data_IF_996320393190
#
_entry.id   IF_996320393190
#
_cell.length_a   1.000
_cell.length_b   1.000
_cell.length_c   1.000
_cell.angle_alpha   90.00
_cell.angle_beta   90.00
_cell.angle_gamma   90.00
#
_symmetry.space_group_name_H-M   'P 1'
#
loop_
_entity.id
_entity.type
_entity.pdbx_description
1 polymer ?
#
# COMPACT_ATOMS: atom_id res chain seq x y z
N UNK A 1 13.94 21.16 8.98
CA UNK A 1 13.85 21.31 7.03
C UNK A 1 12.61 20.28 6.60
N UNK A 2 12.90 18.73 7.17
CA UNK A 2 12.40 17.54 6.58
C UNK A 2 10.97 17.71 7.44
N UNK A 3 11.06 18.00 8.40
CA UNK A 3 9.42 17.99 9.40
C UNK A 3 8.32 18.77 9.01
N UNK A 4 9.24 20.26 8.44
CA UNK A 4 8.22 20.84 7.79
C UNK A 4 7.79 21.29 6.52
N UNK A 5 8.64 19.56 5.79
CA UNK A 5 8.11 19.45 4.63
C UNK A 5 7.50 18.10 4.74
N UNK A 6 6.78 17.39 5.36
CA UNK A 6 6.13 16.36 5.70
C UNK A 6 4.67 16.41 5.83
N UNK A 7 4.40 15.55 5.09
CA UNK A 7 2.59 15.67 4.76
C UNK A 7 1.94 14.89 3.28
N UNK A 8 0.86 14.40 3.77
CA UNK A 8 0.02 13.80 2.52
C UNK A 8 -1.31 13.08 3.09
N UNK A 9 -1.69 12.26 2.21
CA UNK A 9 -3.20 12.22 1.98
C UNK A 9 -3.29 10.75 2.05
N UNK A 10 -4.03 10.00 2.19
CA UNK A 10 -4.72 8.54 1.89
C UNK A 10 -5.61 8.62 0.77
N UNK A 11 -6.39 9.65 0.66
CA UNK A 11 -7.38 10.13 -0.38
C UNK A 11 -7.14 9.81 -1.60
N UNK A 12 -6.14 9.81 -2.31
CA UNK A 12 -5.48 9.01 -3.71
C UNK A 12 -5.67 7.76 -3.56
N UNK A 13 -5.71 7.19 -2.49
CA UNK A 13 -5.94 5.35 -2.38
C UNK A 13 -7.44 5.33 -2.20
N UNK A 14 -8.10 6.20 -1.73
CA UNK A 14 -9.45 6.43 -2.05
C UNK A 14 -10.60 6.38 -3.36
N UNK A 15 -9.79 7.33 -3.65
CA UNK A 15 -10.31 8.02 -5.27
C UNK A 15 -10.01 7.01 -5.97
N UNK A 16 -8.91 6.21 -6.12
CA UNK A 16 -8.19 5.32 -7.12
C UNK A 16 -7.43 6.63 -7.84
N UNK A 17 -6.92 7.85 -7.47
CA UNK A 17 -6.42 8.85 -8.32
C UNK A 17 -4.86 8.25 -8.73
N UNK A 18 -4.59 9.03 -10.08
CA UNK A 18 -2.60 8.87 -10.16
C UNK A 18 -1.86 9.74 -9.25
N UNK A 19 -2.44 10.32 -8.19
CA UNK A 19 -1.92 11.25 -7.07
C UNK A 19 -0.88 10.27 -6.14
N UNK A 20 -1.25 8.52 -6.54
CA UNK A 20 -0.72 7.54 -5.00
C UNK A 20 0.27 7.35 -5.36
N UNK A 21 0.91 7.84 -6.90
CA UNK A 21 2.21 7.62 -7.39
C UNK A 21 3.20 8.25 -7.74
N UNK A 22 2.84 9.78 -7.74
CA UNK A 22 3.53 11.00 -7.66
C UNK A 22 3.84 11.07 -6.09
N UNK A 23 3.34 10.90 -5.31
CA UNK A 23 3.59 11.24 -3.31
C UNK A 23 5.07 10.93 -2.98
N UNK A 24 5.72 9.91 -3.20
CA UNK A 24 6.78 8.86 -3.25
C UNK A 24 7.84 9.88 -4.00
N UNK A 25 8.01 10.54 -5.09
CA UNK A 25 8.64 11.16 -5.73
C UNK A 25 9.18 12.53 -5.16
N UNK A 26 7.76 13.37 -4.65
CA UNK A 26 7.59 14.60 -4.09
C UNK A 26 8.82 14.13 -2.42
N UNK A 27 8.31 13.26 -2.06
CA UNK A 27 9.30 13.16 -0.34
C UNK A 27 10.44 13.05 -0.59
N UNK A 28 11.04 12.15 -1.93
CA UNK A 28 12.50 11.93 -2.25
C UNK A 28 12.86 13.11 -2.56
N UNK A 29 12.60 14.47 -3.56
CA UNK A 29 12.39 15.74 -3.76
C UNK A 29 12.49 16.38 -2.73
N UNK A 30 11.64 16.15 -1.61
CA UNK A 30 11.90 17.34 -0.68
C UNK A 30 12.95 16.91 0.50
N UNK A 31 12.99 15.51 0.47
CA UNK A 31 14.38 15.49 1.35
C UNK A 31 15.64 15.84 1.02
N UNK A 32 15.89 15.61 -0.53
CA UNK A 32 17.13 16.11 -1.23
C UNK A 32 17.40 17.63 -1.26
N UNK A 33 16.03 18.47 -0.93
CA UNK A 33 15.99 20.06 -1.39
C UNK A 33 16.29 20.33 0.16
N UNK A 34 15.61 19.46 1.41
CA UNK A 34 16.16 19.88 2.72
C UNK A 34 17.10 19.65 3.45
N UNK A 35 17.93 18.39 2.73
CA UNK A 35 19.54 18.06 2.89
C UNK A 35 20.21 19.85 2.21
N UNK A 36 20.11 19.85 1.07
CA UNK A 36 20.79 20.70 0.62
C UNK A 36 20.77 22.01 1.07
N UNK A 37 19.71 22.51 1.75
CA UNK A 37 19.09 23.70 2.59
C UNK A 37 19.87 23.70 3.61
N UNK A 38 20.16 22.51 4.48
CA UNK A 38 20.85 22.29 5.70
C UNK A 38 22.20 22.67 5.71
N UNK A 39 22.63 22.05 4.45
CA UNK A 39 24.25 22.25 4.22
C UNK A 39 24.28 23.83 4.05
N UNK A 40 23.55 24.55 3.68
CA UNK A 40 23.71 26.26 3.50
C UNK A 40 23.15 26.71 4.52
N UNK A 41 22.89 26.31 5.97
CA UNK A 41 22.90 26.93 7.20
C UNK A 41 21.31 27.06 7.61
N UNK A 42 20.59 26.97 7.07
CA UNK A 42 19.18 26.75 7.12
C UNK A 42 18.43 25.90 8.15
N UNK A 43 18.31 26.05 9.37
CA UNK A 43 17.79 25.03 10.48
C UNK A 43 16.96 25.23 9.95
N UNK A 44 15.84 24.28 11.07
CA UNK A 44 14.51 23.29 11.37
C UNK A 44 14.54 23.26 12.67
N UNK A 45 13.11 22.77 13.05
CA UNK A 45 13.23 22.72 14.58
C UNK A 45 13.75 21.79 15.36
N UNK A 46 14.35 22.00 16.21
CA UNK A 46 15.35 21.09 17.06
C UNK A 46 14.31 19.67 17.76
N UNK A 47 12.82 20.25 18.38
CA UNK A 47 12.38 18.94 18.86
C UNK A 47 11.29 18.58 17.59
N UNK A 48 11.84 18.19 16.90
CA UNK A 48 10.62 18.50 15.85
C UNK A 48 9.68 16.50 16.22
N UNK A 49 10.03 15.69 16.81
CA UNK A 49 9.81 14.80 17.12
C UNK A 49 8.54 14.72 18.49
N UNK A 50 9.03 15.54 19.27
CA UNK A 50 8.22 15.63 21.16
C UNK A 50 7.81 16.94 21.31
N UNK A 51 8.45 17.50 20.27
CA UNK A 51 8.02 19.00 20.60
C UNK A 51 6.39 19.41 20.71
N UNK A 52 5.79 20.41 21.44
CA UNK A 52 4.52 20.68 21.16
C UNK A 52 4.20 20.49 19.74
N UNK A 53 4.54 21.28 18.60
CA UNK A 53 4.16 21.04 17.31
C UNK A 53 5.37 20.10 16.93
N UNK A 54 5.08 18.81 17.94
CA UNK A 54 6.28 17.78 16.75
C UNK A 54 5.06 16.46 16.57
N UNK A 55 5.92 16.31 15.77
CA UNK A 55 4.97 14.79 14.97
C UNK A 55 4.52 13.92 15.79
N UNK A 56 4.81 13.60 16.57
CA UNK A 56 3.99 12.62 17.18
C UNK A 56 2.42 13.45 18.18
N UNK A 57 2.59 14.34 18.30
CA UNK A 57 1.42 15.18 18.81
C UNK A 57 0.30 15.20 17.20
N UNK A 58 0.93 16.10 16.31
CA UNK A 58 0.50 16.36 14.76
C UNK A 58 -0.09 15.22 13.93
N UNK A 59 0.78 14.03 14.07
CA UNK A 59 0.41 13.20 13.14
C UNK A 59 0.18 11.74 14.05
N UNK A 60 1.07 11.58 14.99
CA UNK A 60 0.67 10.48 15.86
C UNK A 60 -0.41 10.42 16.62
N UNK A 61 -1.20 11.67 16.72
CA UNK A 61 -2.46 11.71 17.42
C UNK A 61 -2.68 11.14 18.88
N UNK A 62 -1.50 11.42 19.19
CA UNK A 62 -0.86 11.20 21.07
C UNK A 62 -0.94 9.77 21.16
N UNK A 63 -0.93 8.60 19.94
CA UNK A 63 -0.72 7.03 19.93
C UNK A 63 0.48 6.94 19.77
N UNK A 64 1.41 7.73 18.95
CA UNK A 64 3.17 7.70 18.38
C UNK A 64 3.64 7.36 20.29
N UNK A 65 4.10 7.01 20.67
CA UNK A 65 5.78 7.18 21.68
C UNK A 65 6.40 8.18 20.66
N UNK A 66 7.22 8.55 21.20
CA UNK A 66 8.00 9.59 20.33
C UNK A 66 9.93 8.04 20.76
N UNK A 67 9.68 7.54 21.89
CA UNK A 67 10.98 6.66 22.13
C UNK A 67 11.17 5.29 20.98
N UNK A 68 9.71 5.05 20.80
CA UNK A 68 9.92 3.91 19.70
C UNK A 68 10.18 4.06 18.46
N UNK A 69 9.86 5.38 17.86
CA UNK A 69 10.59 5.64 17.07
C UNK A 69 12.25 5.62 16.72
N UNK A 70 13.06 6.15 17.42
CA UNK A 70 14.25 5.81 17.98
C UNK A 70 14.98 4.74 18.36
N UNK A 71 14.20 3.66 18.92
CA UNK A 71 14.74 2.88 19.27
C UNK A 71 15.02 1.52 18.44
N UNK A 72 16.56 1.08 18.89
CA UNK A 72 17.61 0.17 18.07
C UNK A 72 18.06 0.93 17.00
N UNK A 73 17.89 2.65 16.84
CA UNK A 73 18.65 3.23 15.88
C UNK A 73 20.13 2.95 16.06
N UNK A 74 20.89 2.43 14.70
CA UNK A 74 22.62 2.28 15.01
C UNK A 74 22.60 0.70 15.09
N UNK A 75 21.63 0.07 15.80
CA UNK A 75 22.13 -1.03 16.25
C UNK A 75 21.05 -2.20 15.34
N UNK A 76 19.71 -1.92 15.14
CA UNK A 76 18.67 -2.47 14.61
C UNK A 76 18.67 -1.96 13.15
N UNK A 77 18.99 -2.77 11.82
CA UNK A 77 18.56 -2.63 10.39
C UNK A 77 17.18 -3.30 9.86
N UNK A 78 16.24 -2.73 10.19
CA UNK A 78 14.39 -2.36 9.15
C UNK A 78 14.68 -3.32 7.66
N UNK A 79 15.57 -3.04 7.01
CA UNK A 79 15.78 -3.07 5.51
C UNK A 79 15.75 -5.06 5.27
N UNK A 80 16.10 -5.90 6.20
CA UNK A 80 15.31 -7.11 5.89
C UNK A 80 14.52 -7.64 6.36
N UNK A 81 13.38 -6.82 6.84
CA UNK A 81 11.89 -6.68 7.10
C UNK A 81 11.03 -6.47 5.84
N UNK A 82 11.84 -5.69 5.03
CA UNK A 82 11.03 -5.15 3.81
C UNK A 82 10.26 -6.76 3.19
N UNK A 83 9.51 -6.23 2.58
CA UNK A 83 8.55 -6.94 1.22
C UNK A 83 8.69 -6.85 0.47
N UNK A 84 9.37 -7.33 -1.20
CA UNK A 84 9.35 -7.20 -2.27
C UNK A 84 7.59 -8.43 -3.10
N UNK A 85 7.33 -7.72 -3.21
CA UNK A 85 5.63 -7.90 -3.81
C UNK A 85 6.19 -8.99 -5.06
N UNK A 86 5.26 -9.40 -4.80
CA UNK A 86 5.28 -11.16 -5.85
C UNK A 86 4.26 -10.51 -6.87
N UNK A 87 2.76 -9.42 -6.58
CA UNK A 87 1.82 -9.48 -7.72
C UNK A 87 2.17 -8.09 -7.54
N UNK A 88 1.19 -7.61 -8.59
CA UNK A 88 1.61 -6.01 -8.86
C UNK A 88 0.06 -5.56 -8.63
N UNK A 89 -0.28 -5.72 -7.41
CA UNK A 89 -1.41 -4.99 -6.26
C UNK A 89 -1.14 -4.15 -5.29
N UNK A 90 -2.28 -4.26 -4.24
CA UNK A 90 -1.91 -3.44 -2.68
C UNK A 90 -0.68 -4.69 -2.05
N UNK A 91 -0.12 -3.60 -1.41
CA UNK A 91 0.33 -4.90 -0.70
C UNK A 91 0.06 -5.84 0.78
N UNK A 92 -1.50 -5.19 0.97
CA UNK A 92 -2.62 -6.34 1.66
C UNK A 92 -3.09 -7.15 1.31
N UNK A 93 -3.38 -7.23 -0.34
CA UNK A 93 -3.60 -8.23 -1.07
C UNK A 93 -3.00 -9.69 -1.71
N UNK A 94 -1.14 -9.47 -1.26
CA UNK A 94 -0.72 -10.22 -1.26
C UNK A 94 -1.26 -11.37 -0.84
N UNK A 95 -1.26 -11.83 0.30
CA UNK A 95 -1.84 -13.16 1.49
C UNK A 95 -2.47 -13.82 0.47
N UNK A 96 -3.89 -13.06 0.34
CA UNK A 96 -5.21 -13.55 -0.31
C UNK A 96 -4.98 -14.18 -1.55
N UNK A 97 -3.89 -13.62 -2.39
CA UNK A 97 -3.74 -13.86 -3.56
C UNK A 97 -2.64 -15.03 -3.59
N UNK A 98 -2.03 -15.13 -3.21
CA UNK A 98 -1.14 -16.59 -2.19
C UNK A 98 -1.26 -17.45 -2.07
N UNK A 99 -2.85 -17.25 -1.26
CA UNK A 99 -3.50 -18.38 -0.83
C UNK A 99 -4.47 -19.09 -2.12
N UNK A 100 -5.04 -17.91 -3.06
CA UNK A 100 -5.67 -18.34 -3.57
C UNK A 100 -4.99 -19.29 -5.25
N UNK A 101 -4.00 -18.95 -5.51
CA UNK A 101 -3.15 -19.94 -5.34
C UNK A 101 -2.57 -21.08 -5.52
N UNK A 102 -2.13 -21.04 -4.15
CA UNK A 102 -1.89 -22.26 -3.57
C UNK A 102 -2.87 -23.49 -3.47
N UNK A 103 -4.42 -22.94 -2.84
CA UNK A 103 -5.35 -23.63 -3.08
C UNK A 103 -5.52 -24.82 -4.45
N UNK A 104 -5.19 -23.82 -5.22
CA UNK A 104 -5.52 -23.84 -6.59
C UNK A 104 -4.52 -25.04 -7.21
N UNK A 105 -2.96 -25.21 -6.86
CA UNK A 105 -2.09 -25.91 -6.37
C UNK A 105 -2.80 -27.42 -6.10
N UNK A 106 -2.85 -27.06 -4.76
CA UNK A 106 -2.73 -28.22 -3.80
C UNK A 106 -3.58 -29.00 -4.46
N UNK A 107 -5.13 -28.47 -4.57
CA UNK A 107 -5.91 -29.11 -5.20
C UNK A 107 -6.34 -29.51 -6.40
N UNK A 108 -6.04 -28.49 -7.72
CA UNK A 108 -6.09 -29.15 -9.16
C UNK A 108 -7.51 -28.70 -9.59
N UNK A 109 -8.21 -27.54 -8.21
CA UNK A 109 -9.79 -26.65 -8.67
C UNK A 109 -9.03 -26.39 -9.78
N UNK A 110 -10.41 -26.32 -10.60
CA UNK A 110 -10.23 -25.25 -11.35
C UNK A 110 -11.16 -24.05 -11.13
N UNK A 111 -11.57 -23.34 -12.08
CA UNK A 111 -12.38 -22.15 -11.93
C UNK A 111 -13.79 -22.35 -11.82
N UNK A 112 -14.15 -23.58 -12.98
CA UNK A 112 -15.61 -23.75 -13.24
C UNK A 112 -15.77 -24.79 -12.08
N UNK A 113 -15.04 -25.70 -11.32
CA UNK A 113 -15.06 -25.99 -10.02
C UNK A 113 -16.22 -24.86 -8.86
N UNK A 114 -15.59 -23.59 -8.86
CA UNK A 114 -15.70 -22.86 -7.93
C UNK A 114 -17.31 -21.90 -8.09
N UNK A 115 -18.08 -22.38 -7.14
CA UNK A 115 -19.39 -21.38 -7.00
C UNK A 115 -19.33 -20.33 -6.40
N UNK A 116 -18.52 -20.27 -5.09
CA UNK A 116 -18.31 -18.80 -4.48
C UNK A 116 -17.17 -18.79 -3.62
N UNK A 117 -16.43 -17.72 -3.63
CA UNK A 117 -15.42 -17.45 -2.66
C UNK A 117 -15.68 -16.30 -1.41
N UNK A 118 -15.41 -16.42 -0.18
CA UNK A 118 -15.47 -15.58 0.84
C UNK A 118 -14.02 -15.37 1.19
N UNK A 119 -13.51 -13.98 1.62
CA UNK A 119 -11.78 -13.93 1.54
C UNK A 119 -12.53 -12.56 3.43
N UNK A 120 -11.98 -13.28 4.07
CA UNK A 120 -11.94 -12.56 5.49
C UNK A 120 -10.58 -11.93 5.39
N UNK A 121 -10.46 -10.98 6.35
CA UNK A 121 -9.66 -9.31 6.06
C UNK A 121 -9.49 -9.00 7.42
N UNK A 122 -8.52 -8.68 7.91
CA UNK A 122 -8.65 -8.01 9.44
C UNK A 122 -9.06 -6.52 9.20
N UNK A 123 -9.79 -6.12 9.90
CA UNK A 123 -10.45 -4.54 9.99
C UNK A 123 -9.76 -3.20 8.70
N UNK A 124 -8.05 -3.43 8.93
CA UNK A 124 -7.28 -2.50 8.48
C UNK A 124 -7.72 -2.87 7.37
N UNK A 125 -7.13 -4.26 6.67
CA UNK A 125 -7.24 -4.25 5.11
C UNK A 125 -8.70 -4.24 4.55
N UNK A 126 -9.43 -4.61 5.35
CA UNK A 126 -11.31 -5.04 4.87
C UNK A 126 -11.08 -3.39 4.41
N UNK A 127 -10.69 -2.39 5.44
CA UNK A 127 -11.34 -0.91 5.02
C UNK A 127 -10.39 -0.69 4.08
N UNK A 128 -9.06 -1.24 3.50
CA UNK A 128 -8.40 -0.73 1.97
C UNK A 128 -8.66 -1.28 1.01
N UNK A 129 -9.08 -2.63 0.96
CA UNK A 129 -9.38 -3.67 -0.12
C UNK A 129 -10.41 -4.68 -0.13
N UNK A 130 -11.86 -4.38 0.98
CA UNK A 130 -12.18 -5.27 1.29
C UNK A 130 -14.02 -5.01 0.96
N UNK A 131 -13.68 -3.79 0.22
CA UNK A 131 -15.10 -3.18 -0.67
C UNK A 131 -15.62 -4.09 -1.80
N UNK A 132 -16.96 -3.83 -2.24
CA UNK A 132 -16.88 -4.63 -2.98
C UNK A 132 -16.87 -4.17 -4.46
N UNK A 133 -16.21 -5.13 -5.39
CA UNK A 133 -15.29 -4.64 -6.90
C UNK A 133 -16.39 -3.60 -7.91
N UNK A 134 -15.79 -2.55 -7.74
CA UNK A 134 -16.90 -1.69 -8.86
C UNK A 134 -15.50 -0.79 -9.87
N UNK A 135 -15.80 -0.95 -10.98
CA UNK A 135 -15.20 -0.87 -12.23
C UNK A 135 -15.59 0.92 -12.55
N UNK A 136 -15.10 1.55 -11.80
CA UNK A 136 -14.64 3.37 -12.26
C UNK A 136 -14.21 3.71 -13.27
N UNK A 137 -13.67 5.07 -13.32
CA UNK A 137 -13.30 5.87 -14.14
C UNK A 137 -11.59 5.07 -14.15
N UNK A 138 -10.68 4.71 -13.43
CA UNK A 138 -9.46 3.85 -13.11
C UNK A 138 -9.48 2.46 -12.84
N UNK A 139 -9.89 1.41 -14.17
CA UNK A 139 -10.29 0.22 -13.80
C UNK A 139 -8.90 -0.24 -13.58
N UNK A 140 -7.88 -0.05 -13.91
CA UNK A 140 -6.43 -0.30 -13.36
C UNK A 140 -6.19 -0.23 -11.74
N UNK A 141 -6.47 0.65 -11.03
CA UNK A 141 -6.42 1.03 -9.87
C UNK A 141 -7.33 0.66 -9.28
N UNK A 142 -8.87 0.21 -9.63
CA UNK A 142 -9.65 -0.42 -8.91
C UNK A 142 -9.30 -1.85 -8.60
N UNK A 143 -9.05 -2.58 -9.36
CA UNK A 143 -8.40 -3.92 -9.71
C UNK A 143 -6.86 -4.08 -8.72
N UNK A 144 -6.30 -3.08 -8.54
CA UNK A 144 -5.19 -3.27 -7.81
C UNK A 144 -5.54 -2.74 -6.50
N UNK A 145 -6.53 -2.22 -5.84
CA UNK A 145 -7.01 -2.04 -4.65
C UNK A 145 -8.25 -2.66 -4.49
N UNK A 146 -8.51 -4.08 -4.64
CA UNK A 146 -9.39 -4.99 -4.54
C UNK A 146 -8.96 -6.53 -4.07
N UNK A 147 -9.43 -7.27 -2.97
CA UNK A 147 -9.05 -8.11 -2.55
C UNK A 147 -10.43 -9.35 -3.90
N UNK A 148 -11.12 -8.78 -3.74
CA UNK A 148 -12.23 -9.72 -4.49
C UNK A 148 -11.85 -9.84 -6.18
N UNK A 149 -11.36 -8.62 -6.61
CA UNK A 149 -10.57 -8.86 -8.20
C UNK A 149 -9.30 -9.85 -7.89
N UNK A 150 -8.33 -9.10 -6.85
CA UNK A 150 -7.16 -10.46 -6.88
C UNK A 150 -7.23 -11.97 -6.52
N UNK A 151 -8.31 -11.83 -6.18
CA UNK A 151 -8.76 -13.16 -6.09
C UNK A 151 -9.46 -14.14 -6.80
N UNK A 152 -10.41 -12.94 -7.81
CA UNK A 152 -11.25 -13.90 -8.51
C UNK A 152 -10.12 -13.87 -10.04
N UNK A 153 -9.22 -13.17 -10.36
CA UNK A 153 -8.43 -12.82 -10.95
C UNK A 153 -7.24 -14.19 -10.86
N UNK A 154 -6.78 -14.50 -9.42
CA UNK A 154 -6.09 -15.77 -9.32
C UNK A 154 -6.69 -17.17 -9.32
N UNK A 155 -8.30 -17.07 -9.11
CA UNK A 155 -8.88 -18.51 -9.26
C UNK A 155 -9.16 -18.75 -10.97
N UNK A 156 -9.30 -17.53 -11.61
CA UNK A 156 -9.53 -17.63 -13.27
C UNK A 156 -8.43 -18.17 -14.23
N UNK A 157 -7.25 -16.94 -13.66
CA UNK A 157 -5.80 -16.72 -14.53
C UNK A 157 -5.04 -18.10 -14.33
N UNK A 158 -5.24 -18.29 -12.60
CA UNK A 158 -4.05 -19.25 -12.30
C UNK A 158 -2.40 -18.48 -12.02
N UNK A 159 -2.35 -17.00 -11.96
CA UNK A 159 -1.68 -16.31 -11.87
C UNK A 159 -1.87 -14.91 -11.38
N UNK A 160 -1.24 -14.08 -11.55
CA UNK A 160 -1.28 -12.74 -10.86
C UNK A 160 -0.50 -11.83 -11.31
N UNK A 161 -0.75 -11.31 -12.77
CA UNK A 161 0.63 -10.62 -13.18
C UNK A 161 0.29 -9.04 -14.09
N UNK A 162 1.35 -8.29 -14.14
CA UNK A 162 1.09 -7.07 -14.53
C UNK A 162 -0.01 -6.51 -15.46
N UNK A 163 -0.13 -7.49 -16.85
CA UNK A 163 -1.17 -7.63 -17.52
C UNK A 163 -2.61 -7.68 -17.23
N UNK A 164 -2.90 -8.31 -15.79
CA UNK A 164 -3.83 -8.43 -15.72
C UNK A 164 -5.12 -7.52 -15.60
N UNK A 165 -3.97 -6.31 -14.37
CA UNK A 165 -4.41 -5.43 -14.25
C UNK A 165 -4.50 -4.20 -15.38
N UNK A 166 -4.10 -4.49 -16.90
CA UNK A 166 -4.92 -3.52 -17.75
C UNK A 166 -6.49 -3.59 -17.87
N UNK A 167 -6.79 -2.58 -18.27
CA UNK A 167 -8.37 -1.55 -18.28
C UNK A 167 -9.34 -3.20 -19.20
N UNK A 168 -8.57 -3.51 -20.51
CA UNK A 168 -9.33 -4.42 -21.06
C UNK A 168 -9.16 -6.16 -20.29
N UNK A 169 -8.49 -6.22 -19.40
CA UNK A 169 -8.12 -7.34 -18.88
C UNK A 169 -8.78 -7.43 -17.29
N UNK A 170 -9.09 -5.68 -16.73
CA UNK A 170 -10.56 -5.71 -16.08
C UNK A 170 -11.91 -5.90 -16.46
N UNK A 171 -12.11 -6.17 -17.46
CA UNK A 171 -13.61 -6.17 -18.04
C UNK A 171 -13.57 -7.12 -18.69
N UNK A 172 -12.68 -7.98 -18.36
CA UNK A 172 -12.96 -9.84 -18.80
C UNK A 172 -14.04 -10.17 -17.87
N UNK A 173 -15.51 -10.78 -18.79
CA UNK A 173 -16.18 -11.12 -17.98
C UNK A 173 -15.86 -12.46 -17.14
N UNK A 174 -14.89 -13.23 -17.51
CA UNK A 174 -14.58 -14.32 -16.60
C UNK A 174 -14.26 -14.20 -15.23
N UNK A 175 -13.42 -12.92 -15.05
CA UNK A 175 -13.21 -12.62 -13.50
C UNK A 175 -14.17 -11.86 -12.84
#
# INVERSE_FOLDING_TARGET
>A
MAFNRCGGSFQSHVDGSLGVRIVQGWVADAGVQCAQLARRGITGPANFLAGHYGYAHLYGRGTLDPATVVQGLGHEWRLHRMVFKKYPSCGVTQGVTELALGLLADTGLQAADVQSAEVRLPPYAHRLVGHAFQIGANPRVDAQFSAAYCVANALVRRSSQLPHFAPAQVHDAQV
#
